data_IF_381064329341
#
_entry.id   IF_381064329341
#
_cell.length_a   1.000
_cell.length_b   1.000
_cell.length_c   1.000
_cell.angle_alpha   90.00
_cell.angle_beta   90.00
_cell.angle_gamma   90.00
#
_symmetry.space_group_name_H-M   'P 1'
#
loop_
_entity.id
_entity.type
_entity.pdbx_description
1 polymer ?
#
# COMPACT_ATOMS: atom_id res chain seq x y z
N UNK A 1 17.05 21.71 -9.45
CA UNK A 1 16.26 21.17 -8.94
C UNK A 1 14.95 19.99 -9.88
N UNK A 2 14.82 20.65 -11.19
CA UNK A 2 14.31 19.39 -12.00
C UNK A 2 15.71 17.99 -12.06
N UNK A 3 17.09 18.37 -12.27
CA UNK A 3 17.69 17.33 -12.53
C UNK A 3 18.17 16.67 -11.36
N UNK A 4 18.08 17.23 -9.93
CA UNK A 4 17.84 16.77 -8.55
C UNK A 4 16.78 15.72 -8.67
N UNK A 5 15.37 15.61 -9.07
CA UNK A 5 14.27 15.29 -9.10
C UNK A 5 14.52 13.72 -9.69
N UNK A 6 15.41 14.08 -10.82
CA UNK A 6 15.76 13.01 -12.06
C UNK A 6 16.66 12.02 -11.66
N UNK A 7 17.26 12.62 -11.12
CA UNK A 7 17.93 11.63 -10.23
C UNK A 7 17.88 10.62 -9.06
N UNK A 8 17.13 11.40 -8.37
CA UNK A 8 17.03 10.83 -7.21
C UNK A 8 15.69 9.56 -7.43
N UNK A 9 15.21 10.44 -8.62
CA UNK A 9 13.60 9.01 -9.56
C UNK A 9 14.32 7.60 -10.06
N UNK A 10 15.75 7.90 -10.79
CA UNK A 10 16.37 6.79 -11.31
C UNK A 10 17.01 6.08 -10.46
N UNK A 11 17.64 6.42 -9.35
CA UNK A 11 18.24 5.82 -8.42
C UNK A 11 17.30 5.19 -7.93
N UNK A 12 16.31 5.48 -7.18
CA UNK A 12 15.07 4.85 -6.15
C UNK A 12 14.46 3.86 -7.43
N UNK A 13 14.25 4.23 -8.95
CA UNK A 13 13.82 2.80 -9.55
C UNK A 13 14.84 1.91 -9.96
N UNK A 14 16.13 2.25 -9.69
CA UNK A 14 17.43 0.95 -10.08
C UNK A 14 17.55 0.24 -8.80
N UNK A 15 17.15 1.16 -7.64
CA UNK A 15 17.17 0.21 -6.41
C UNK A 15 16.25 -0.82 -6.11
N UNK A 16 14.92 -0.25 -6.65
CA UNK A 16 13.54 -1.12 -6.65
C UNK A 16 13.77 -1.96 -7.85
N UNK A 17 14.46 -1.95 -8.64
CA UNK A 17 14.58 -3.42 -9.66
C UNK A 17 15.58 -4.48 -8.82
N UNK A 18 16.74 -3.41 -8.42
CA UNK A 18 17.76 -4.24 -7.35
C UNK A 18 17.25 -5.08 -6.65
N UNK A 19 16.51 -4.66 -5.53
CA UNK A 19 15.80 -5.46 -4.73
C UNK A 19 15.31 -6.51 -5.14
N UNK A 20 13.84 -6.36 -6.20
CA UNK A 20 13.13 -6.88 -6.73
C UNK A 20 13.49 -8.13 -7.33
N UNK A 21 14.58 -7.94 -8.39
CA UNK A 21 14.51 -9.12 -9.31
C UNK A 21 16.43 -9.88 -8.91
N UNK A 22 17.48 -9.29 -7.83
CA UNK A 22 18.61 -9.55 -7.60
C UNK A 22 18.79 -9.85 -6.08
N UNK A 23 18.18 -9.48 -5.10
CA UNK A 23 18.77 -9.39 -3.71
C UNK A 23 17.59 -10.67 -3.36
N UNK A 24 17.93 -11.10 -2.60
CA UNK A 24 17.09 -12.78 -1.85
C UNK A 24 16.15 -11.85 -1.16
N UNK A 25 14.60 -13.14 -1.49
CA UNK A 25 13.79 -12.36 -1.08
C UNK A 25 13.24 -11.77 0.26
N UNK A 26 13.92 -12.26 1.56
CA UNK A 26 13.74 -11.18 2.71
C UNK A 26 14.14 -9.67 2.37
N UNK A 27 15.13 -9.71 1.59
CA UNK A 27 15.12 -8.16 1.36
C UNK A 27 13.74 -7.52 0.96
N UNK A 28 13.52 -7.86 -0.37
CA UNK A 28 12.09 -7.26 -0.72
C UNK A 28 10.79 -7.59 0.22
N UNK A 29 10.38 -8.88 0.87
CA UNK A 29 9.55 -8.57 1.98
C UNK A 29 9.95 -7.89 3.16
N UNK A 30 11.54 -7.24 3.34
CA UNK A 30 11.71 -6.19 4.44
C UNK A 30 11.37 -5.02 4.02
N UNK A 31 11.90 -5.09 2.44
CA UNK A 31 11.05 -3.37 1.51
C UNK A 31 10.01 -3.44 1.89
N UNK A 32 8.79 -4.20 1.44
CA UNK A 32 7.51 -4.28 1.68
C UNK A 32 6.91 -3.57 2.68
N UNK A 33 7.55 -4.34 4.34
CA UNK A 33 6.98 -3.94 5.26
C UNK A 33 7.49 -2.50 5.74
N UNK A 34 8.77 -1.94 5.58
CA UNK A 34 9.64 -1.06 5.37
C UNK A 34 8.41 0.53 4.46
N UNK A 35 7.66 0.00 3.01
CA UNK A 35 7.01 0.72 2.94
C UNK A 35 5.85 0.95 3.48
N UNK A 36 4.97 -0.36 4.01
CA UNK A 36 4.06 -0.14 4.67
C UNK A 36 4.28 0.84 6.02
N UNK A 37 5.37 0.77 6.80
CA UNK A 37 5.37 1.66 7.97
C UNK A 37 5.94 2.95 7.67
N UNK A 38 6.51 3.35 6.59
CA UNK A 38 6.49 4.92 6.18
C UNK A 38 5.09 5.34 5.48
N UNK A 39 4.16 4.31 5.32
CA UNK A 39 3.01 4.98 4.64
C UNK A 39 2.01 4.64 5.99
N UNK A 40 2.38 4.39 6.92
CA UNK A 40 1.73 4.17 8.41
C UNK A 40 2.09 5.59 9.20
N UNK A 41 3.29 6.07 8.98
CA UNK A 41 4.04 7.11 9.34
C UNK A 41 3.07 8.42 9.09
N UNK A 42 2.40 8.37 7.60
CA UNK A 42 1.89 9.70 6.96
C UNK A 42 0.53 9.34 7.19
N UNK A 43 -0.34 7.92 7.31
CA UNK A 43 -1.11 7.86 7.70
C UNK A 43 -1.88 8.58 9.09
N UNK A 44 -0.79 7.76 9.92
CA UNK A 44 -0.81 8.64 11.30
C UNK A 44 -1.20 9.84 11.31
N UNK A 45 -0.30 11.40 10.44
CA UNK A 45 -0.92 12.12 10.61
C UNK A 45 -2.12 12.48 9.59
N UNK A 46 -2.69 11.91 8.81
CA UNK A 46 -3.47 12.19 7.89
C UNK A 46 -4.99 11.79 9.33
N UNK A 47 -5.03 10.64 10.15
CA UNK A 47 -5.86 10.43 11.44
C UNK A 47 -5.57 11.38 12.21
N UNK A 48 -4.85 12.33 12.32
CA UNK A 48 -4.51 13.47 13.49
C UNK A 48 -3.97 13.05 14.63
N UNK A 49 -3.55 11.87 14.43
CA UNK A 49 -2.90 11.11 15.85
C UNK A 49 -1.55 11.64 15.95
N UNK A 50 -0.76 11.70 17.08
CA UNK A 50 0.03 13.14 17.35
C UNK A 50 0.44 12.17 19.06
N UNK A 51 2.28 11.84 18.94
CA UNK A 51 2.93 11.46 20.57
C UNK A 51 2.45 10.22 20.19
N UNK A 52 1.98 9.64 21.74
CA UNK A 52 1.93 8.30 22.29
C UNK A 52 1.20 7.37 20.93
N UNK A 53 -0.11 8.08 20.44
CA UNK A 53 -1.09 7.79 19.54
C UNK A 53 -0.15 6.81 18.21
N UNK A 54 0.19 8.25 17.46
CA UNK A 54 0.90 7.56 16.47
C UNK A 54 1.97 6.43 16.45
N UNK A 55 2.87 6.78 17.52
CA UNK A 55 3.68 5.64 18.23
C UNK A 55 3.28 3.86 18.26
N UNK A 56 2.47 4.06 18.83
CA UNK A 56 1.45 2.64 19.24
C UNK A 56 0.82 2.35 17.79
N UNK A 57 0.16 3.48 17.32
CA UNK A 57 -0.41 2.72 15.83
C UNK A 57 0.67 2.30 14.96
N UNK A 58 1.88 2.93 14.66
CA UNK A 58 2.71 2.60 13.81
C UNK A 58 3.48 1.25 14.80
N UNK A 59 3.92 0.85 16.17
CA UNK A 59 4.17 -0.31 16.26
C UNK A 59 3.04 -1.58 16.29
N UNK A 60 1.40 -0.93 16.37
CA UNK A 60 0.73 -2.44 16.07
C UNK A 60 0.71 -2.41 14.98
N UNK A 61 0.76 -1.73 13.88
CA UNK A 61 1.28 -2.40 12.52
C UNK A 61 2.25 -2.71 11.95
N UNK A 62 3.82 -2.47 12.94
CA UNK A 62 4.87 -3.47 12.44
C UNK A 62 4.52 -4.93 12.97
N UNK A 63 3.84 -4.60 14.39
CA UNK A 63 3.68 -5.97 14.85
C UNK A 63 2.79 -6.79 14.05
N UNK A 64 1.77 -6.57 13.58
CA UNK A 64 0.87 -7.08 12.36
C UNK A 64 1.74 -7.69 11.05
N UNK A 65 2.47 -6.81 10.90
CA UNK A 65 3.09 -7.01 9.60
C UNK A 65 4.54 -7.74 9.43
N UNK A 66 5.18 -8.13 11.17
CA UNK A 66 5.93 -9.09 10.93
C UNK A 66 5.12 -10.00 11.72
N UNK A 67 4.14 -10.17 12.36
CA UNK A 67 3.29 -11.60 12.74
C UNK A 67 2.62 -12.32 11.12
N UNK A 68 2.93 -11.53 10.20
CA UNK A 68 2.06 -11.82 9.15
C UNK A 68 3.08 -12.92 8.33
N UNK A 69 4.59 -12.12 8.37
CA UNK A 69 5.59 -12.14 7.64
C UNK A 69 5.75 -13.65 8.63
N UNK A 70 5.89 -13.94 9.88
CA UNK A 70 6.27 -15.05 10.50
C UNK A 70 5.44 -15.86 10.10
N UNK A 71 4.19 -15.64 10.18
CA UNK A 71 2.80 -16.68 9.91
C UNK A 71 3.10 -17.02 8.79
N UNK A 72 3.38 -16.80 7.62
CA UNK A 72 3.88 -17.23 6.19
C UNK A 72 5.24 -17.74 6.02
N UNK A 73 6.02 -17.49 6.86
CA UNK A 73 7.44 -18.42 7.09
C UNK A 73 7.21 -19.92 7.78
N UNK A 74 6.18 -19.77 8.42
CA UNK A 74 6.13 -21.06 9.62
C UNK A 74 4.56 -21.52 8.92
N UNK A 75 4.13 -21.49 8.00
CA UNK A 75 2.71 -22.60 7.65
C UNK A 75 3.04 -22.71 6.01
N UNK A 76 2.41 -23.38 5.54
CA UNK A 76 2.51 -24.18 4.20
C UNK A 76 1.40 -23.11 3.22
N UNK A 77 1.66 -22.65 1.91
CA UNK A 77 0.70 -22.04 1.34
C UNK A 77 -0.46 -22.04 1.30
N UNK A 78 -0.85 -23.45 1.52
CA UNK A 78 -2.37 -23.94 1.48
C UNK A 78 -3.12 -23.31 3.26
N UNK A 79 -2.40 -23.46 3.51
CA UNK A 79 -2.68 -22.69 5.68
C UNK A 79 -2.54 -21.56 5.34
N UNK A 80 -1.98 -20.79 4.58
CA UNK A 80 -2.18 -19.24 3.96
C UNK A 80 -3.14 -18.39 3.63
N UNK A 81 -3.85 -19.55 2.38
CA UNK A 81 -5.22 -19.49 1.69
C UNK A 81 -5.86 -18.15 2.56
N UNK A 82 -6.53 -19.20 3.56
CA UNK A 82 -7.50 -18.84 3.83
C UNK A 82 -7.23 -17.66 4.83
N UNK A 83 -6.42 -17.37 6.16
CA UNK A 83 -6.09 -15.94 6.11
C UNK A 83 -5.52 -14.76 5.31
N UNK A 84 -4.93 -15.00 4.28
CA UNK A 84 -4.69 -14.11 3.17
C UNK A 84 -5.89 -13.60 2.79
N UNK A 85 -6.83 -14.68 1.94
CA UNK A 85 -8.19 -13.84 1.89
C UNK A 85 -8.99 -13.68 2.71
N UNK A 86 -8.98 -13.84 4.21
CA UNK A 86 -9.62 -12.80 4.82
C UNK A 86 -9.14 -11.39 4.74
N UNK A 87 -7.71 -10.90 4.86
CA UNK A 87 -7.01 -9.95 4.36
C UNK A 87 -7.50 -9.06 3.56
N UNK A 88 -8.07 -9.94 2.31
CA UNK A 88 -7.88 -9.30 1.01
C UNK A 88 -9.27 -9.36 1.22
N UNK A 89 -10.54 -10.30 2.02
CA UNK A 89 -11.83 -9.21 1.70
C UNK A 89 -11.94 -8.12 2.34
N UNK A 90 -11.47 -7.78 3.58
CA UNK A 90 -11.03 -6.49 4.28
C UNK A 90 -11.30 -5.39 3.27
N UNK A 91 -10.29 -5.43 2.68
CA UNK A 91 -9.83 -4.76 0.99
C UNK A 91 -10.71 -4.44 0.30
N UNK A 92 -11.02 -5.89 -0.25
CA UNK A 92 -12.32 -5.68 -1.22
C UNK A 92 -13.81 -5.46 -0.68
N UNK A 93 -14.04 -5.19 0.56
CA UNK A 93 -14.93 -4.72 1.08
C UNK A 93 -15.03 -3.26 1.11
N UNK A 94 -13.77 -2.67 1.64
CA UNK A 94 -13.56 -1.07 1.36
C UNK A 94 -13.42 -0.62 -0.16
N UNK A 95 -13.10 -1.16 -0.37
CA UNK A 95 -12.72 -0.55 -2.07
C UNK A 95 -14.34 -1.24 -3.02
N UNK A 96 -14.95 -2.11 -2.90
CA UNK A 96 -16.02 -1.91 -3.75
C UNK A 96 -17.54 -1.41 -2.82
N UNK A 97 -17.46 -1.28 -1.54
CA UNK A 97 -19.06 -1.17 -0.69
C UNK A 97 -18.35 0.26 0.21
N UNK A 98 -17.23 0.45 0.83
CA UNK A 98 -17.56 1.17 2.05
C UNK A 98 -16.79 2.93 1.19
N UNK A 99 -16.38 3.02 0.37
CA UNK A 99 -15.46 4.00 -0.07
C UNK A 99 -16.86 4.27 -1.63
N UNK A 100 -16.85 3.87 -2.51
CA UNK A 100 -18.06 4.46 -3.11
C UNK A 100 -19.54 4.80 -2.46
N UNK A 101 -19.93 4.15 -1.18
CA UNK A 101 -20.95 4.68 -0.42
C UNK A 101 -20.53 5.96 0.40
N UNK A 102 -19.32 5.90 0.96
CA UNK A 102 -19.22 6.75 1.70
C UNK A 102 -18.78 8.27 0.46
N UNK A 103 -18.14 8.14 -0.46
CA UNK A 103 -17.97 9.56 -1.68
C UNK A 103 -19.48 9.65 -1.75
N UNK A 104 -20.42 9.17 -2.32
CA UNK A 104 -21.79 9.23 -2.50
C UNK A 104 -22.52 10.31 -1.80
N UNK A 105 -22.07 9.57 -0.29
CA UNK A 105 -23.05 10.14 0.91
C UNK A 105 -22.27 11.32 1.24
N UNK A 106 -21.13 11.68 0.75
CA UNK A 106 -20.19 12.96 1.35
C UNK A 106 -19.99 13.08 2.66
N UNK A 107 -19.85 11.92 3.37
CA UNK A 107 -18.93 11.85 4.77
C UNK A 107 -18.01 11.89 5.28
N UNK A 108 -17.76 12.90 6.08
CA UNK A 108 -16.58 13.20 6.21
C UNK A 108 -16.25 12.55 7.96
N UNK A 109 -15.20 11.67 7.75
CA UNK A 109 -14.27 11.00 8.94
C UNK A 109 -13.83 11.77 9.82
N UNK A 110 -14.21 12.09 11.08
CA UNK A 110 -13.28 13.21 11.54
C UNK A 110 -13.02 12.22 13.04
N UNK A 111 -13.18 10.91 13.29
CA UNK A 111 -13.14 9.98 14.19
C UNK A 111 -11.24 9.22 14.10
N UNK A 112 -10.11 9.44 14.87
CA UNK A 112 -9.17 8.77 14.43
C UNK A 112 -9.12 7.53 14.47
N UNK A 113 -9.82 7.30 15.37
CA UNK A 113 -9.88 5.50 15.06
C UNK A 113 -10.44 5.08 13.84
N UNK A 114 -11.41 5.46 13.25
CA UNK A 114 -11.70 5.31 12.48
C UNK A 114 -11.04 5.50 10.93
N UNK A 115 -10.27 6.51 11.10
CA UNK A 115 -8.83 6.59 9.84
C UNK A 115 -8.33 5.67 10.25
N UNK A 116 -7.63 5.22 11.15
CA UNK A 116 -6.14 4.27 11.57
C UNK A 116 -7.65 2.93 11.04
N UNK A 117 -8.04 2.51 11.20
CA UNK A 117 -9.03 0.74 10.49
C UNK A 117 -8.99 1.31 8.85
N UNK A 118 -9.59 2.50 8.32
CA UNK A 118 -9.08 2.79 6.85
C UNK A 118 -7.88 2.51 6.52
N UNK A 119 -7.30 2.86 7.40
CA UNK A 119 -5.37 2.89 7.01
C UNK A 119 -4.78 1.88 7.10
N UNK A 120 -5.48 0.49 8.13
CA UNK A 120 -5.00 -0.40 8.27
C UNK A 120 -5.56 -1.72 7.31
N UNK A 121 -7.10 -1.54 6.85
CA UNK A 121 -7.71 -2.12 5.33
C UNK A 121 -7.01 -1.70 4.16
N UNK A 122 -6.32 -0.54 4.08
CA UNK A 122 -5.57 0.04 2.83
C UNK A 122 -4.03 -0.46 2.86
N UNK A 123 -2.90 -0.43 4.09
CA UNK A 123 -1.95 -0.33 3.76
C UNK A 123 -1.54 -2.15 4.01
N UNK A 124 -2.12 -2.82 5.18
CA UNK A 124 -2.16 -4.03 5.39
C UNK A 124 -1.98 -5.14 4.11
N UNK A 125 -3.33 -4.71 3.58
CA UNK A 125 -3.63 -6.17 2.17
C UNK A 125 -2.48 -5.45 1.09
N UNK A 126 -1.92 -4.33 0.85
CA UNK A 126 -1.16 -3.75 -0.18
C UNK A 126 -0.08 -4.55 0.20
N UNK A 127 0.52 -4.34 1.81
CA UNK A 127 1.85 -5.19 1.64
C UNK A 127 1.80 -6.26 1.63
N UNK A 128 1.11 -7.40 2.00
CA UNK A 128 0.63 -8.75 1.72
C UNK A 128 0.44 -8.92 0.27
N UNK A 129 -0.11 -8.35 -0.44
CA UNK A 129 0.05 -7.99 -1.81
C UNK A 129 1.14 -7.96 -2.67
N UNK A 130 2.05 -7.14 -2.52
CA UNK A 130 3.48 -6.72 -2.88
C UNK A 130 4.67 -8.02 -2.19
N UNK A 131 4.17 -9.09 -0.98
CA UNK A 131 4.88 -10.37 -0.67
C UNK A 131 4.04 -11.33 -1.42
N UNK A 132 2.72 -11.55 -2.00
CA UNK A 132 2.67 -12.85 -2.11
C UNK A 132 2.91 -12.43 -4.02
N UNK A 133 2.36 -11.22 -4.50
CA UNK A 133 2.52 -11.06 -5.73
C UNK A 133 4.31 -11.43 -6.39
N UNK A 134 5.16 -10.97 -5.85
CA UNK A 134 6.27 -11.13 -5.86
C UNK A 134 6.37 -12.49 -5.87
N UNK A 135 5.89 -13.61 -4.51
CA UNK A 135 6.31 -15.26 -4.75
C UNK A 135 5.83 -16.10 -5.69
N UNK A 136 4.96 -15.22 -6.61
CA UNK A 136 4.30 -15.73 -7.49
C UNK A 136 5.40 -15.44 -8.90
N UNK A 137 5.56 -14.09 -9.10
CA UNK A 137 6.73 -13.97 -9.86
C UNK A 137 6.86 -11.98 -9.50
N UNK A 138 8.55 -11.75 -9.68
CA UNK A 138 8.49 -10.32 -9.91
C UNK A 138 8.60 -9.48 -11.14
N UNK A 139 8.07 -10.35 -12.13
CA UNK A 139 7.30 -9.70 -13.42
C UNK A 139 6.03 -9.62 -13.15
N UNK A 140 5.31 -10.27 -12.28
CA UNK A 140 3.79 -10.31 -12.38
C UNK A 140 3.74 -8.79 -11.56
N UNK A 141 4.54 -9.26 -10.50
CA UNK A 141 4.41 -7.97 -9.75
C UNK A 141 4.87 -6.20 -10.00
N UNK A 142 5.54 -6.34 -10.85
CA UNK A 142 6.49 -5.22 -11.76
C UNK A 142 5.53 -4.92 -13.19
N UNK A 143 4.93 -5.83 -13.20
CA UNK A 143 3.40 -5.79 -14.19
C UNK A 143 1.99 -5.08 -13.77
N UNK A 144 2.49 -5.14 -12.27
CA UNK A 144 0.91 -4.68 -11.68
C UNK A 144 1.25 -3.28 -11.40
N UNK A 145 2.87 -2.92 -10.94
CA UNK A 145 3.36 -1.46 -10.52
C UNK A 145 3.41 -0.58 -11.77
N UNK A 146 3.84 -1.38 -13.07
CA UNK A 146 3.59 -0.40 -14.22
C UNK A 146 2.06 -0.10 -14.87
N UNK A 147 1.04 -1.03 -14.47
CA UNK A 147 -0.06 -0.41 -14.65
C UNK A 147 -0.49 0.15 -14.48
N UNK A 148 -0.47 0.58 -12.80
CA UNK A 148 -0.59 1.71 -12.26
C UNK A 148 0.07 3.13 -12.46
N UNK A 149 1.22 2.95 -12.39
CA UNK A 149 1.94 3.76 -13.32
C UNK A 149 1.87 4.67 -14.48
N UNK A 150 1.08 3.56 -15.29
CA UNK A 150 0.74 3.93 -16.57
C UNK A 150 -0.85 4.80 -16.56
N UNK A 151 -1.28 4.63 -15.86
CA UNK A 151 -2.85 4.64 -15.60
C UNK A 151 -2.62 6.23 -14.74
N UNK A 152 -1.87 6.17 -13.58
CA UNK A 152 -1.40 7.72 -13.30
C UNK A 152 -1.20 8.73 -14.13
N UNK A 153 0.03 8.04 -15.04
CA UNK A 153 0.65 9.55 -16.22
C UNK A 153 -0.72 9.32 -17.33
N UNK A 154 -1.00 7.79 -17.84
CA UNK A 154 -2.64 8.69 -18.75
C UNK A 154 -3.64 9.40 -18.38
N UNK A 155 -4.03 8.55 -16.65
CA UNK A 155 -4.93 9.96 -16.20
C UNK A 155 -4.84 11.60 -16.21
N UNK A 156 -3.45 11.68 -15.89
CA UNK A 156 -3.29 13.27 -16.12
C UNK A 156 -2.73 13.61 -17.59
N UNK A 157 -2.48 13.29 -18.23
CA UNK A 157 -2.06 13.85 -19.67
C UNK A 157 -3.96 13.26 -20.23
N UNK A 158 -4.80 12.73 -20.18
CA UNK A 158 -6.18 13.03 -20.58
C UNK A 158 -6.43 13.90 -19.96
N UNK A 159 -7.14 13.84 -18.67
CA UNK A 159 -7.03 14.96 -18.07
C UNK A 159 -6.51 16.45 -18.10
N UNK A 160 -5.80 16.53 -18.45
CA UNK A 160 -5.13 17.59 -19.18
C UNK A 160 -5.66 18.23 -20.68
N UNK A 161 -5.74 17.19 -21.37
CA UNK A 161 -6.22 17.41 -22.94
C UNK A 161 -7.59 17.43 -22.98
N UNK A 162 -8.29 16.87 -22.57
CA UNK A 162 -9.76 16.53 -22.58
C UNK A 162 -11.09 16.96 -21.53
N UNK A 163 -9.99 17.37 -20.26
CA UNK A 163 -10.89 17.52 -18.96
C UNK A 163 -11.37 18.79 -19.02
N UNK A 164 -13.03 18.73 -18.92
CA UNK A 164 -13.92 19.64 -18.98
C UNK A 164 -14.39 19.65 -17.36
N UNK A 165 -14.60 18.79 -16.62
CA UNK A 165 -15.52 19.17 -15.43
C UNK A 165 -14.18 18.46 -14.34
N UNK A 166 -13.91 19.49 -13.16
CA UNK A 166 -13.54 18.83 -12.24
C UNK A 166 -14.07 17.79 -11.25
N UNK A 167 -13.39 16.64 -10.92
CA UNK A 167 -14.30 15.77 -10.27
C UNK A 167 -13.68 16.17 -9.07
N UNK A 168 -12.26 16.51 -8.93
CA UNK A 168 -11.63 16.51 -7.73
C UNK A 168 -12.67 18.00 -6.87
N UNK A 169 -12.60 17.81 -5.86
CA UNK A 169 -13.37 19.38 -4.92
C UNK A 169 -12.11 20.52 -4.91
#
# INVERSE_FOLDING_TARGET
MLKTRIITAVILALLLLLVLFVLPDAWWTGLAVAVVIQGTLEWSKLSRLSGRGAYIYTALTLLVMLALVWFDASHTEMAQVLPHLLVYAVSALLWLIIVPTWLIVGWKVENPLLMCLVGWAVLIPTGLAMMDLHDVSPWVLLFVMCLVWVADIGAYFAGRKFGKNKLAP
#
